data_IF_675708218349
#
_entry.id   IF_675708218349
#
_cell.length_a   1.000
_cell.length_b   1.000
_cell.length_c   1.000
_cell.angle_alpha   90.00
_cell.angle_beta   90.00
_cell.angle_gamma   90.00
#
_symmetry.space_group_name_H-M   'P 1'
#
loop_
_entity.id
_entity.type
_entity.pdbx_description
1 polymer ?
#
# COMPACT_ATOMS: atom_id res chain seq x y z
N UNK A 1 -1.49 7.92 -14.96
CA UNK A 1 -1.91 7.09 -14.40
C UNK A 1 -1.15 6.25 -13.31
N UNK A 2 -0.95 6.36 -12.28
CA UNK A 2 -0.15 5.43 -11.14
C UNK A 2 -0.73 4.22 -10.77
N UNK A 3 -0.43 2.82 -11.01
CA UNK A 3 -1.28 1.72 -10.54
C UNK A 3 -0.18 1.17 -9.69
N UNK A 4 -0.90 -0.04 -8.46
CA UNK A 4 -0.35 -0.35 -7.82
C UNK A 4 -1.55 -1.68 -7.94
N UNK A 5 -0.58 -3.16 -7.97
CA UNK A 5 -1.66 -4.40 -8.24
C UNK A 5 -1.12 -5.34 -7.15
N UNK A 6 -1.67 -5.67 -6.37
CA UNK A 6 -1.83 -7.14 -5.26
C UNK A 6 -0.58 -7.23 -4.33
N UNK A 7 0.17 -5.60 -4.09
CA UNK A 7 1.33 -5.76 -3.57
C UNK A 7 0.84 -6.72 -2.35
N UNK A 8 2.00 -7.46 -1.85
CA UNK A 8 2.63 -8.17 -0.88
C UNK A 8 3.52 -7.59 -0.16
N UNK A 9 3.74 -6.70 0.99
CA UNK A 9 5.35 -6.10 1.11
C UNK A 9 5.35 -6.93 2.88
N UNK A 10 6.57 -7.06 3.19
CA UNK A 10 7.21 -6.78 4.40
C UNK A 10 9.17 -6.60 4.49
N UNK A 11 9.19 -6.37 5.60
CA UNK A 11 10.76 -6.02 5.65
C UNK A 11 11.62 -6.34 5.98
N UNK A 12 11.38 -7.83 6.58
CA UNK A 12 11.97 -8.90 7.31
C UNK A 12 11.93 -10.50 6.25
N UNK A 13 12.07 -11.57 5.99
CA UNK A 13 11.94 -12.29 5.03
C UNK A 13 10.94 -13.16 6.54
N UNK A 14 11.31 -12.96 7.82
CA UNK A 14 10.36 -13.57 9.07
C UNK A 14 9.36 -12.90 9.22
N UNK A 15 9.30 -11.76 8.86
CA UNK A 15 8.64 -10.95 9.65
C UNK A 15 7.09 -11.02 8.79
N UNK A 16 5.69 -10.80 9.44
CA UNK A 16 4.54 -10.83 8.87
C UNK A 16 4.21 -9.91 7.65
N UNK A 17 4.10 -9.80 6.94
CA UNK A 17 3.36 -8.74 5.52
C UNK A 17 2.90 -7.31 6.28
N UNK A 18 3.27 -6.60 6.05
CA UNK A 18 2.54 -4.90 6.67
C UNK A 18 1.55 -4.20 5.52
N UNK A 19 1.65 -5.33 3.96
CA UNK A 19 0.84 -4.89 3.45
C UNK A 19 0.14 -6.64 3.03
N UNK A 20 -1.27 -6.65 2.33
CA UNK A 20 -1.18 -7.86 1.73
C UNK A 20 -2.01 -7.59 1.28
N UNK A 21 -2.15 -8.06 -0.58
CA UNK A 21 -2.71 -7.91 -1.30
C UNK A 21 -2.96 -6.47 -1.79
N UNK A 22 -2.61 -5.70 -1.40
CA UNK A 22 -2.74 -4.10 -1.36
C UNK A 22 -3.18 -3.72 -3.09
N UNK A 23 -4.24 -2.92 -3.45
CA UNK A 23 -4.26 -2.78 -5.17
C UNK A 23 -4.87 -0.98 -4.40
N UNK A 24 -3.98 -0.01 -5.41
CA UNK A 24 -4.35 1.28 -5.71
C UNK A 24 -4.17 1.81 -6.85
N UNK A 25 -5.03 2.52 -7.38
CA UNK A 25 -4.91 3.81 -8.76
C UNK A 25 -4.91 5.05 -8.50
N UNK A 26 -4.15 5.62 -8.72
CA UNK A 26 -4.29 7.22 -9.16
C UNK A 26 -4.60 7.35 -10.42
N UNK A 27 -5.48 8.41 -11.33
CA UNK A 27 -5.21 9.09 -12.39
C UNK A 27 -4.76 10.32 -12.33
N UNK A 28 -4.61 10.87 -13.77
CA UNK A 28 -3.56 11.69 -14.18
C UNK A 28 -4.51 13.35 -13.47
N UNK A 29 -3.97 13.67 -12.48
CA UNK A 29 -4.44 14.84 -12.08
C UNK A 29 -5.20 14.74 -10.75
N UNK A 30 -5.35 13.43 -10.17
CA UNK A 30 -5.57 13.30 -8.73
C UNK A 30 -4.79 13.33 -7.84
N UNK A 31 -5.10 14.01 -6.78
CA UNK A 31 -4.59 13.76 -5.56
C UNK A 31 -5.16 12.91 -4.52
N UNK A 32 -4.45 11.54 -4.10
CA UNK A 32 -5.23 10.76 -3.30
C UNK A 32 -4.44 11.07 -1.64
N UNK A 33 -5.16 10.99 -0.77
CA UNK A 33 -4.43 10.96 0.89
C UNK A 33 -4.69 9.70 1.70
N UNK A 34 -3.95 9.00 2.07
CA UNK A 34 -3.32 7.52 2.89
C UNK A 34 -3.72 7.96 4.08
N UNK A 35 -4.65 7.76 4.99
CA UNK A 35 -5.08 7.79 6.24
C UNK A 35 -5.57 6.03 7.45
N UNK A 36 -5.25 6.59 8.44
CA UNK A 36 -5.19 5.38 9.07
C UNK A 36 -4.45 5.51 10.56
N UNK A 37 -4.00 4.36 11.72
CA UNK A 37 -3.74 4.43 12.50
C UNK A 37 -2.23 4.33 12.73
N UNK A 38 -1.34 4.14 13.66
CA UNK A 38 0.29 4.23 13.80
C UNK A 38 0.76 2.32 13.54
N UNK A 39 1.02 2.37 12.71
CA UNK A 39 1.52 0.90 12.27
C UNK A 39 1.06 -0.14 11.19
N UNK A 40 -0.47 0.77 10.65
CA UNK A 40 -1.72 0.05 9.98
C UNK A 40 -0.99 -0.34 8.48
N UNK A 41 0.13 0.10 8.33
CA UNK A 41 1.31 0.03 6.95
C UNK A 41 0.85 0.79 5.86
N UNK A 42 0.33 2.42 6.12
CA UNK A 42 -0.02 3.47 5.54
C UNK A 42 1.43 3.95 5.33
#
# INVERSE_FOLDING_TARGET
MLSVEQVTFRYDRRSQPVLRNASLSLDAGQVGVLLGRNGCGK
#
